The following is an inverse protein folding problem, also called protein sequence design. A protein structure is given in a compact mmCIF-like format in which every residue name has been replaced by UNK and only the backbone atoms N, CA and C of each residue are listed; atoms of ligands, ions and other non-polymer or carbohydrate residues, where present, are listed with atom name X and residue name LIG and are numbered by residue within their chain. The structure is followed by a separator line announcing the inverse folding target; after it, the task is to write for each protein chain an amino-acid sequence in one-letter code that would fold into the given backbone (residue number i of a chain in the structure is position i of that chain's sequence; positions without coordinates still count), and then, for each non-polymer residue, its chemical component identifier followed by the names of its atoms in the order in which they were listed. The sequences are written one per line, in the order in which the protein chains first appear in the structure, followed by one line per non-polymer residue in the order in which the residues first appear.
data_IF_554820169766
#
_entry.id   IF_554820169766
#
_cell.length_a   1.000
_cell.length_b   1.000
_cell.length_c   1.000
_cell.angle_alpha   90.00
_cell.angle_beta   90.00
_cell.angle_gamma   90.00
#
_symmetry.space_group_name_H-M   'P 1'
#
loop_
_entity.id
_entity.type
_entity.pdbx_description
1 polymer ?
#
# COMPACT_ATOMS: atom_id res chain seq x y z
N UNK A 1 18.09 5.06 -5.26
CA UNK A 1 16.78 4.79 -4.27
C UNK A 1 16.49 4.21 -2.80
N UNK A 2 15.30 4.66 -2.17
CA UNK A 2 15.40 4.19 -0.96
C UNK A 2 14.04 3.38 -1.14
N UNK A 3 14.40 1.97 -0.86
CA UNK A 3 13.28 1.22 -0.28
C UNK A 3 13.19 1.07 1.05
N UNK A 4 11.33 1.05 1.08
CA UNK A 4 11.09 0.60 2.54
C UNK A 4 9.77 -0.68 2.18
N UNK A 5 9.91 -2.16 3.11
CA UNK A 5 9.54 -3.24 3.05
C UNK A 5 8.83 -3.03 4.09
N UNK A 6 7.46 -3.22 4.08
CA UNK A 6 6.74 -3.10 5.29
C UNK A 6 5.28 -4.82 5.56
N UNK A 7 5.73 -5.17 6.71
CA UNK A 7 4.45 -5.62 6.99
C UNK A 7 4.15 -5.33 8.23
N UNK A 8 2.49 -4.76 8.10
CA UNK A 8 1.85 -4.32 9.33
C UNK A 8 0.38 -5.24 9.24
N UNK A 9 -0.28 -5.25 10.81
CA UNK A 9 -0.88 -6.26 10.69
C UNK A 9 -2.21 -4.87 11.41
N UNK A 10 -3.29 -5.20 11.33
CA UNK A 10 -4.50 -4.84 11.43
C UNK A 10 -5.64 -5.62 11.77
N UNK A 11 -6.17 -5.64 13.05
CA UNK A 11 -7.75 -5.91 13.24
C UNK A 11 -8.57 -5.78 12.56
N UNK A 12 -9.75 -6.31 12.07
CA UNK A 12 -10.88 -5.69 11.39
C UNK A 12 -12.27 -5.73 12.92
N UNK A 13 -12.73 -5.11 12.78
CA UNK A 13 -14.03 -4.57 13.56
C UNK A 13 -15.00 -5.98 13.71
N UNK A 14 -15.31 -6.46 14.18
CA UNK A 14 -16.51 -7.30 15.08
C UNK A 14 -17.88 -7.10 13.82
N UNK A 15 -17.91 -8.32 13.45
CA UNK A 15 -19.16 -7.84 12.46
C UNK A 15 -19.22 -7.29 11.15
N UNK A 16 -17.86 -6.92 10.86
CA UNK A 16 -17.29 -6.65 9.21
C UNK A 16 -16.60 -7.55 8.24
N UNK A 17 -16.97 -8.78 8.50
CA UNK A 17 -16.36 -10.06 7.57
C UNK A 17 -16.85 -10.01 6.49
N UNK A 18 -17.78 -9.50 6.55
CA UNK A 18 -18.64 -9.56 4.97
C UNK A 18 -18.33 -8.09 4.18
N UNK A 19 -18.08 -7.10 5.14
CA UNK A 19 -17.62 -5.83 4.27
C UNK A 19 -16.39 -5.97 3.46
N UNK A 20 -15.36 -6.76 4.71
CA UNK A 20 -14.08 -6.77 4.41
C UNK A 20 -13.88 -7.64 3.13
N UNK A 21 -14.74 -8.55 2.98
CA UNK A 21 -14.94 -9.53 1.04
C UNK A 21 -15.50 -8.58 0.35
N UNK A 22 -16.44 -7.56 0.41
CA UNK A 22 -16.94 -6.76 -0.42
C UNK A 22 -15.55 -5.72 -0.92
N UNK A 23 -15.15 -4.89 0.01
CA UNK A 23 -13.78 -4.73 0.19
C UNK A 23 -12.29 -5.15 -1.05
N UNK A 24 -12.48 -6.72 -0.36
CA UNK A 24 -11.59 -7.39 -1.22
C UNK A 24 -11.50 -7.75 -2.74
N UNK A 25 -12.86 -7.67 -2.71
CA UNK A 25 -13.42 -8.06 -3.90
C UNK A 25 -13.76 -7.13 -5.39
N UNK A 26 -13.87 -5.71 -4.22
CA UNK A 26 -13.69 -4.11 -5.08
C UNK A 26 -12.20 -3.91 -5.73
N UNK A 27 -11.20 -4.40 -4.84
CA UNK A 27 -10.01 -4.18 -5.88
C UNK A 27 -9.48 -5.36 -6.45
N UNK A 28 -10.10 -6.58 -6.36
CA UNK A 28 -9.67 -7.41 -7.39
C UNK A 28 -10.76 -7.37 -8.38
N UNK A 29 -11.80 -6.35 -8.43
CA UNK A 29 -12.61 -6.64 -9.81
C UNK A 29 -12.02 -4.78 -10.21
N UNK A 30 -11.37 -4.25 -9.83
CA UNK A 30 -11.13 -2.93 -10.43
C UNK A 30 -9.23 -2.79 -10.23
N UNK A 31 -9.09 -4.51 -10.94
CA UNK A 31 -7.07 -4.64 -10.58
C UNK A 31 -6.59 -3.52 -11.49
N UNK A 32 -7.12 -3.45 -12.76
CA UNK A 32 -6.18 -2.45 -13.88
C UNK A 32 -6.22 -0.71 -13.21
N UNK A 33 -7.24 -0.45 -12.75
CA UNK A 33 -7.25 1.05 -11.67
C UNK A 33 -6.47 1.42 -10.51
N UNK A 34 -6.63 -0.18 -10.16
CA UNK A 34 -5.98 0.18 -8.83
C UNK A 34 -4.40 -0.33 -8.73
N UNK A 35 -3.80 -0.78 -9.78
CA UNK A 35 -2.52 -0.70 -10.24
C UNK A 35 -1.96 0.27 -10.75
N UNK A 36 -2.99 1.33 -11.08
CA UNK A 36 -2.10 2.55 -11.64
C UNK A 36 -1.73 3.60 -10.60
N UNK A 37 -2.85 3.42 -9.56
CA UNK A 37 -2.69 3.88 -8.36
C UNK A 37 -1.14 3.40 -7.48
N UNK A 38 -0.90 2.24 -7.33
CA UNK A 38 0.41 1.94 -6.87
C UNK A 38 1.68 2.76 -7.89
N UNK A 39 1.36 2.45 -9.37
CA UNK A 39 2.61 3.64 -9.88
C UNK A 39 2.58 5.08 -9.62
N UNK A 40 1.85 5.75 -9.25
CA UNK A 40 1.36 6.55 -8.64
C UNK A 40 2.35 7.32 -7.13
N UNK A 41 2.44 5.81 -6.32
CA UNK A 41 2.59 5.84 -5.29
C UNK A 41 4.08 5.06 -5.13
N UNK A 42 4.76 4.83 -5.92
CA UNK A 42 5.94 4.15 -6.21
C UNK A 42 5.41 2.69 -5.74
N UNK A 43 4.81 2.08 -5.46
CA UNK A 43 4.52 1.31 -4.48
C UNK A 43 4.63 -0.16 -5.51
N UNK A 44 6.16 -1.02 -5.30
CA UNK A 44 6.24 -2.07 -6.65
C UNK A 44 5.49 -3.26 -6.09
N UNK A 45 5.35 -3.38 -4.62
CA UNK A 45 4.39 -4.90 -4.45
C UNK A 45 3.56 -4.13 -3.46
N UNK A 46 2.43 -4.85 -3.28
CA UNK A 46 1.54 -4.69 -2.57
C UNK A 46 0.49 -5.73 -2.40
N UNK A 47 0.61 -6.70 -1.31
CA UNK A 47 -0.33 -7.90 -1.16
C UNK A 47 -0.60 -7.57 0.03
N UNK A 48 -2.44 -8.04 0.33
CA UNK A 48 -3.07 -7.95 2.12
C UNK A 48 -3.01 -9.64 1.81
N UNK A 49 -3.24 -9.84 3.17
CA UNK A 49 -3.54 -11.58 3.06
C UNK A 49 -4.04 -11.21 5.14
N UNK A 50 -5.02 -12.70 4.87
CA UNK A 50 -6.46 -12.19 5.85
C UNK A 50 -6.35 -13.68 6.90
N UNK A 51 -6.34 -13.41 8.39
CA UNK A 51 -6.26 -14.77 8.92
C UNK A 51 -7.37 -14.49 10.06
N UNK A 52 -7.98 -15.39 10.78
CA UNK A 52 -8.77 -15.34 11.33
C UNK A 52 -8.01 -16.43 12.96
N UNK A 53 -7.40 -15.29 13.98
CA UNK A 53 -6.68 -15.96 14.78
C UNK A 53 -7.52 -16.52 16.35
N UNK A 54 -7.95 -17.15 17.14
CA UNK A 54 -8.53 -16.91 18.16
C UNK A 54 -9.59 -15.83 18.26
N UNK A 55 -10.41 -16.60 16.83
CA UNK A 55 -12.10 -16.17 16.81
C UNK A 55 -11.94 -14.47 16.46
N UNK A 56 -10.48 -13.66 15.96
CA UNK A 56 -11.03 -12.50 15.33
C UNK A 56 -9.64 -12.31 14.19
N UNK A 57 -10.32 -11.31 13.73
CA UNK A 57 -10.13 -11.23 11.83
C UNK A 57 -9.07 -10.59 11.80
N UNK A 58 -7.95 -10.71 11.13
CA UNK A 58 -7.04 -9.52 10.81
C UNK A 58 -6.53 -9.36 9.49
N UNK A 59 -5.97 -8.42 8.85
CA UNK A 59 -5.57 -8.14 7.72
C UNK A 59 -4.10 -8.09 7.74
N UNK A 60 -3.23 -8.41 6.89
CA UNK A 60 -1.31 -8.13 6.95
C UNK A 60 -1.56 -7.45 5.52
N UNK A 61 -0.94 -6.06 5.71
CA UNK A 61 -0.37 -5.50 4.53
C UNK A 61 1.27 -5.64 4.48
N UNK A 62 1.46 -6.11 3.51
CA UNK A 62 2.61 -6.36 3.05
C UNK A 62 3.27 -5.26 1.72
N UNK A 63 4.30 -4.59 1.51
CA UNK A 63 4.69 -3.47 0.63
C UNK A 63 5.86 -3.68 0.66
N UNK A 64 6.29 -3.31 -0.53
CA UNK A 64 7.73 -2.97 -1.12
C UNK A 64 7.46 -1.39 -1.84
N UNK A 65 8.21 -0.46 -1.46
CA UNK A 65 7.70 0.95 -1.68
C UNK A 65 9.17 1.76 -1.85
N UNK A 66 9.15 2.43 -3.28
CA UNK A 66 10.01 3.58 -2.98
C UNK A 66 9.54 4.79 -2.51
N UNK A 67 10.51 5.50 -1.91
CA UNK A 67 10.34 6.97 -1.64
C UNK A 67 9.92 8.18 -2.61
N UNK A 68 9.05 9.14 -2.30
CA UNK A 68 8.74 10.48 -3.40
C UNK A 68 7.28 10.16 -4.36
N UNK A 69 6.94 8.91 -4.03
CA UNK A 69 5.34 8.75 -4.51
C UNK A 69 4.43 9.52 -4.07
N UNK A 70 3.28 9.75 -4.33
CA UNK A 70 1.91 10.61 -4.12
C UNK A 70 1.55 9.36 -2.86
N UNK A 71 1.32 10.68 -2.06
CA UNK A 71 0.37 9.67 -0.64
C UNK A 71 -0.94 9.44 -1.20
N UNK A 72 -1.23 8.06 -0.33
CA UNK A 72 -2.71 7.86 -0.51
C UNK A 72 -3.74 8.96 -0.53
N UNK A 73 -3.83 9.71 0.67
CA UNK A 73 -5.01 10.78 1.18
C UNK A 73 -4.37 12.02 -0.07
N UNK A 74 -3.37 11.94 -0.36
CA UNK A 74 -3.80 12.81 -2.01
C UNK A 74 -3.84 12.70 -3.14
N UNK A 75 -4.41 11.77 -3.12
CA UNK A 75 -4.57 10.44 -4.86
C UNK A 75 -6.24 11.39 -5.12
N UNK A 76 -6.27 11.39 -6.23
CA UNK A 76 -7.55 12.16 -6.88
C UNK A 76 -8.08 10.77 -7.56
N UNK A 77 -7.76 9.47 -7.42
CA UNK A 77 -7.88 8.20 -7.39
C UNK A 77 -9.96 7.97 -7.06
N UNK A 78 -10.65 7.53 -7.55
CA UNK A 78 -11.84 7.07 -7.07
C UNK A 78 -11.52 5.62 -6.18
N UNK A 79 -10.50 5.00 -6.28
CA UNK A 79 -10.15 3.76 -6.46
C UNK A 79 -9.32 3.60 -4.77
N UNK A 80 -8.30 4.62 -4.53
CA UNK A 80 -7.78 5.35 -3.54
C UNK A 80 -9.05 5.87 -2.43
N UNK A 81 -10.03 6.60 -2.86
CA UNK A 81 -11.09 7.55 -2.00
C UNK A 81 -12.24 6.04 -1.91
N UNK A 82 -12.11 5.29 -2.08
CA UNK A 82 -13.46 4.05 -1.89
C UNK A 82 -12.30 3.24 -0.98
N UNK A 83 -11.23 2.60 -1.01
CA UNK A 83 -10.28 2.45 -0.53
C UNK A 83 -9.93 2.72 0.93
N UNK A 84 -10.28 4.00 1.34
CA UNK A 84 -9.56 4.31 2.47
C UNK A 84 -11.37 4.52 3.24
N UNK A 85 -12.45 4.66 2.49
CA UNK A 85 -13.73 4.76 3.02
C UNK A 85 -13.97 3.47 3.76
N UNK A 86 -13.57 2.02 2.41
CA UNK A 86 -13.19 0.86 3.28
C UNK A 86 -12.63 0.59 4.77
N UNK A 87 -11.70 1.41 4.69
CA UNK A 87 -10.38 0.97 5.64
C UNK A 87 -11.50 1.30 6.54
N UNK A 88 -11.60 2.48 7.02
CA UNK A 88 -12.57 3.54 7.98
C UNK A 88 -13.40 2.48 8.10
N UNK A 89 -14.17 1.84 7.58
CA UNK A 89 -15.76 0.97 8.23
C UNK A 89 -15.14 -0.09 9.09
N UNK A 90 -13.85 -1.07 8.28
CA UNK A 90 -13.63 -2.29 8.55
C UNK A 90 -12.68 -2.06 9.55
N UNK A 91 -11.44 -1.61 9.51
CA UNK A 91 -10.26 -1.63 10.67
C UNK A 91 -10.66 -1.03 12.02
N UNK A 92 -10.20 -1.62 13.00
CA UNK A 92 -10.64 -1.46 14.22
C UNK A 92 -9.26 -0.49 14.63
N UNK A 93 -9.95 0.81 15.26
CA UNK A 93 -8.88 1.94 15.13
C UNK A 93 -7.95 1.70 17.17
N UNK A 94 -8.82 1.18 17.59
CA UNK A 94 -8.56 0.69 18.78
C UNK A 94 -7.34 -0.40 19.29
N UNK A 95 -7.71 -0.92 18.42
CA UNK A 95 -6.48 -2.06 18.29
C UNK A 95 -4.93 -1.78 17.65
N UNK A 96 -5.18 -0.46 16.99
CA UNK A 96 -3.75 0.42 16.04
C UNK A 96 -3.13 -0.58 15.01
N UNK A 97 -1.95 -0.13 14.71
CA UNK A 97 -1.37 -0.63 14.05
C UNK A 97 -0.12 -1.31 14.13
N UNK A 98 0.23 -3.21 13.94
CA UNK A 98 1.56 -4.21 14.66
C UNK A 98 2.13 -3.51 13.19
N UNK A 99 3.61 -3.22 13.35
CA UNK A 99 4.65 -3.36 12.14
C UNK A 99 5.31 -4.32 12.76
N UNK A 100 5.65 -5.12 11.59
CA UNK A 100 6.68 -6.42 12.14
C UNK A 100 7.71 -5.32 11.86
N UNK A 101 9.06 -5.98 12.20
CA UNK A 101 10.21 -5.37 12.30
C UNK A 101 11.25 -6.14 10.90
N UNK A 102 11.42 -5.60 9.81
CA UNK A 102 12.13 -6.79 8.69
C UNK A 102 13.45 -6.87 9.24
N UNK A 103 13.67 -8.39 8.88
CA UNK A 103 15.38 -8.63 9.75
C UNK A 103 16.34 -8.93 8.46
N UNK A 104 15.77 -9.74 7.36
CA UNK A 104 16.54 -10.29 6.36
C UNK A 104 15.52 -9.54 4.83
N UNK A 105 16.03 -8.87 4.75
CA UNK A 105 15.55 -8.17 3.25
C UNK A 105 16.29 -8.65 1.65
N UNK A 106 15.45 -9.34 1.31
CA UNK A 106 16.83 -9.92 -0.30
C UNK A 106 15.76 -10.13 -1.17
N UNK A 107 16.74 -9.17 -2.13
CA UNK A 107 15.73 -9.03 -3.50
C UNK A 107 16.95 -9.00 -4.80
N UNK A 108 16.68 -9.96 -5.57
CA UNK A 108 17.76 -10.41 -6.21
C UNK A 108 18.31 -8.98 -7.03
N UNK A 109 19.71 -9.01 -7.11
CA UNK A 109 20.12 -8.11 -8.10
C UNK A 109 19.43 -7.45 -9.18
N UNK A 110 18.60 -8.27 -10.33
CA UNK A 110 18.58 -7.83 -11.35
C UNK A 110 16.92 -7.25 -11.35
N UNK A 111 15.89 -7.47 -9.95
CA UNK A 111 15.17 -7.07 -9.67
C UNK A 111 15.51 -5.91 -9.11
N UNK A 112 15.98 -5.65 -8.38
CA UNK A 112 16.23 -4.28 -7.49
C UNK A 112 16.74 -3.16 -8.82
N UNK A 113 17.41 -3.70 -9.82
CA UNK A 113 18.15 -2.91 -11.01
C UNK A 113 16.81 -2.61 -11.39
N UNK A 114 15.91 -3.64 -11.60
CA UNK A 114 14.54 -3.02 -12.60
C UNK A 114 14.05 -1.84 -11.75
N UNK A 115 14.12 -1.96 -10.11
CA UNK A 115 13.19 -1.16 -9.44
C UNK A 115 13.44 0.18 -9.71
N UNK A 116 14.88 0.04 -9.50
CA UNK A 116 15.80 1.63 -9.67
C UNK A 116 15.79 2.30 -10.80
N UNK A 117 15.51 1.76 -12.02
CA UNK A 117 14.86 2.00 -13.21
C UNK A 117 13.89 2.96 -13.29
N UNK A 118 12.92 1.67 -12.91
CA UNK A 118 11.44 2.55 -12.52
C UNK A 118 11.52 3.37 -11.79
N UNK A 119 12.23 3.74 -10.77
CA UNK A 119 11.92 4.76 -9.59
C UNK A 119 12.59 6.18 -10.16
N UNK A 120 13.74 5.94 -11.31
CA UNK A 120 13.96 7.09 -12.02
C UNK A 120 12.86 7.64 -13.35
N UNK A 121 12.44 6.31 -14.00
CA UNK A 121 10.99 6.90 -14.72
C UNK A 121 9.63 7.48 -14.14
N UNK A 122 9.85 7.21 -13.09
CA UNK A 122 8.60 7.78 -12.45
C UNK A 122 8.96 9.10 -12.26
N UNK A 123 10.30 9.46 -11.71
CA UNK A 123 10.75 10.82 -10.82
C UNK A 123 10.61 11.92 -12.40
N UNK A 124 11.11 11.22 -13.53
CA UNK A 124 10.84 11.91 -14.61
C UNK A 124 9.62 12.22 -14.66
N UNK A 125 8.30 11.32 -14.92
CA UNK A 125 7.09 11.55 -15.16
C UNK A 125 6.79 12.39 -14.18
N UNK A 126 6.74 12.58 -13.31
CA UNK A 126 6.31 13.24 -12.00
C UNK A 126 6.91 14.52 -12.25
N UNK A 127 8.34 14.96 -12.71
CA UNK A 127 8.63 16.26 -13.20
C UNK A 127 7.78 16.90 -13.85
N UNK A 128 7.24 15.56 -15.05
CA UNK A 128 6.68 16.15 -16.50
C UNK A 128 5.35 16.81 -15.82
N UNK A 129 4.61 16.56 -15.12
CA UNK A 129 3.47 16.85 -14.46
C UNK A 129 3.36 17.63 -13.37
N UNK A 130 4.62 18.26 -13.08
CA UNK A 130 4.61 19.45 -11.74
C UNK A 130 4.47 18.49 -10.72
N UNK A 131 4.70 17.47 -10.51
CA UNK A 131 4.66 16.95 -9.15
C UNK A 131 6.13 16.87 -8.43
N UNK A 132 6.33 17.22 -6.93
CA UNK A 132 7.98 17.41 -6.35
C UNK A 132 7.73 16.82 -5.55
N UNK A 133 8.87 16.12 -4.56
CA UNK A 133 9.06 15.29 -3.74
C UNK A 133 8.52 16.46 -2.59
N UNK A 134 7.46 15.61 -1.40
CA UNK A 134 6.99 16.63 -0.35
C UNK A 134 8.08 16.42 0.37
N UNK A 135 8.67 17.81 1.13
CA UNK A 135 9.92 17.82 1.97
C UNK A 135 9.76 17.06 3.25
N UNK A 136 9.02 16.05 3.63
CA UNK A 136 8.20 15.54 4.48
C UNK A 136 8.77 14.02 4.56
N UNK A 137 8.53 13.83 3.09
CA UNK A 137 8.55 12.30 2.07
C UNK A 137 10.47 12.10 2.74
N UNK A 138 11.14 12.83 3.24
CA UNK A 138 13.07 12.87 3.30
C UNK A 138 12.87 12.57 4.81
N UNK A 139 12.15 12.73 5.53
CA UNK A 139 12.40 12.16 6.72
C UNK A 139 12.80 10.38 7.18
#
# INVERSE_FOLDING_TARGET
MQLTVELSRFRVKEGKTAKVDEWMAFLNNHMKDTLLTLENEKMYVETIFREILDGREYLYWYSVQAEGGIEIEDSESYIDKKHIEYWEECIDPSYGMVDLTPQVVMIPKPVYETMEELDKQYDETFKKRGWTKSPMSLS
#
